data_IF_902991675288
#
_entry.id   IF_902991675288
#
_cell.length_a   1.000
_cell.length_b   1.000
_cell.length_c   1.000
_cell.angle_alpha   90.00
_cell.angle_beta   90.00
_cell.angle_gamma   90.00
#
_symmetry.space_group_name_H-M   'P 1'
#
loop_
_entity.id
_entity.type
_entity.pdbx_description
1 polymer ?
#
# COMPACT_ATOMS: atom_id res chain seq x y z
N UNK A 1 -36.53 61.54 -66.24
CA UNK A 1 -38.45 60.82 -65.65
C UNK A 1 -38.63 60.00 -65.24
N UNK A 2 -39.59 60.33 -64.66
CA UNK A 2 -40.22 59.20 -63.99
C UNK A 2 -40.08 57.59 -63.14
N UNK A 3 -39.96 57.61 -61.94
CA UNK A 3 -40.52 56.32 -61.49
C UNK A 3 -39.81 54.83 -61.08
N UNK A 4 -39.53 54.70 -60.00
CA UNK A 4 -40.25 54.41 -58.51
C UNK A 4 -39.65 53.17 -58.37
N UNK A 5 -39.62 53.59 -56.41
CA UNK A 5 -39.31 53.00 -55.15
C UNK A 5 -39.70 51.62 -55.17
N UNK A 6 -38.92 50.34 -55.38
CA UNK A 6 -39.12 49.77 -53.03
C UNK A 6 -37.92 48.75 -52.98
N UNK A 7 -38.12 48.69 -51.42
CA UNK A 7 -37.70 48.31 -50.33
C UNK A 7 -37.56 46.78 -50.55
N UNK A 8 -36.97 45.56 -50.25
CA UNK A 8 -37.16 44.46 -49.70
C UNK A 8 -35.76 44.32 -48.55
N UNK A 9 -35.32 44.09 -47.88
CA UNK A 9 -34.04 43.74 -46.98
C UNK A 9 -33.69 42.32 -46.35
N UNK A 10 -31.99 42.13 -45.81
CA UNK A 10 -31.59 41.14 -45.22
C UNK A 10 -32.17 39.86 -45.17
N UNK A 11 -32.19 39.14 -45.08
CA UNK A 11 -31.98 37.73 -43.85
C UNK A 11 -31.14 36.97 -44.33
N UNK A 12 -30.20 36.98 -43.40
CA UNK A 12 -28.84 36.14 -43.46
C UNK A 12 -29.38 34.69 -42.30
N UNK A 13 -29.94 33.58 -43.00
CA UNK A 13 -30.25 32.31 -41.67
C UNK A 13 -28.74 31.73 -41.59
N UNK A 14 -28.05 32.41 -40.55
CA UNK A 14 -27.22 30.78 -39.80
C UNK A 14 -28.30 30.02 -39.06
N UNK A 15 -28.12 28.83 -39.53
CA UNK A 15 -28.82 27.54 -38.64
C UNK A 15 -28.03 27.04 -38.08
N UNK A 16 -27.83 27.49 -36.60
CA UNK A 16 -27.47 27.15 -35.48
C UNK A 16 -27.73 25.87 -35.02
N UNK A 17 -26.74 24.68 -35.22
CA UNK A 17 -27.32 23.63 -34.97
C UNK A 17 -26.77 23.28 -33.61
N UNK A 18 -27.99 23.45 -33.21
CA UNK A 18 -28.26 22.90 -31.72
C UNK A 18 -27.38 21.11 -31.52
N UNK A 19 -26.77 20.65 -31.81
CA UNK A 19 -26.05 19.52 -30.92
C UNK A 19 -26.50 19.24 -29.90
N UNK A 20 -27.60 19.53 -29.04
CA UNK A 20 -28.33 18.56 -27.77
C UNK A 20 -27.35 17.08 -27.65
N UNK A 21 -25.90 17.81 -26.86
CA UNK A 21 -25.25 16.58 -26.09
C UNK A 21 -25.85 16.56 -24.97
N UNK A 22 -26.56 15.37 -24.89
CA UNK A 22 -27.19 14.63 -23.21
C UNK A 22 -26.05 15.06 -22.54
N UNK A 23 -25.76 15.94 -21.85
CA UNK A 23 -24.48 16.16 -21.26
C UNK A 23 -25.71 15.24 -19.72
N UNK A 24 -24.39 14.31 -19.49
CA UNK A 24 -24.91 13.07 -18.30
C UNK A 24 -23.75 14.83 -17.38
N UNK A 25 -24.95 15.10 -16.74
CA UNK A 25 -24.17 16.10 -15.76
C UNK A 25 -23.24 15.76 -14.93
N UNK A 26 -22.43 16.04 -14.51
CA UNK A 26 -21.30 15.43 -14.02
C UNK A 26 -21.41 15.50 -12.53
N UNK A 27 -22.57 14.77 -12.39
CA UNK A 27 -22.81 14.86 -10.61
C UNK A 27 -21.26 14.38 -9.96
N UNK A 28 -21.00 14.65 -8.88
CA UNK A 28 -20.01 14.13 -8.14
C UNK A 28 -20.11 12.54 -7.82
N UNK A 29 -19.62 11.78 -7.94
CA UNK A 29 -20.09 10.41 -7.55
C UNK A 29 -19.90 10.22 -6.47
N UNK A 30 -20.84 9.80 -5.73
CA UNK A 30 -21.19 9.67 -4.23
C UNK A 30 -20.47 8.91 -3.56
N UNK A 31 -19.41 8.87 -3.05
CA UNK A 31 -17.82 8.20 -2.45
C UNK A 31 -18.22 7.60 -1.13
N UNK A 32 -19.36 7.81 -0.09
CA UNK A 32 -19.70 7.42 1.25
C UNK A 32 -19.70 6.61 1.18
N UNK A 33 -20.36 5.43 0.42
CA UNK A 33 -20.66 4.26 0.67
C UNK A 33 -20.01 3.47 -1.04
N UNK A 34 -19.81 2.74 -0.33
CA UNK A 34 -18.63 1.74 -1.25
C UNK A 34 -18.95 -0.06 -1.20
N UNK A 35 -19.20 -0.65 -2.38
CA UNK A 35 -18.74 -0.08 -3.87
C UNK A 35 -20.32 1.22 -4.13
N UNK A 36 -19.38 1.47 -5.28
CA UNK A 36 -20.35 2.46 -5.70
C UNK A 36 -20.86 1.97 -7.33
N UNK A 37 -22.66 2.09 -6.63
CA UNK A 37 -23.53 0.91 -7.44
C UNK A 37 -23.92 1.46 -9.11
N UNK A 38 -23.42 0.71 -9.58
CA UNK A 38 -23.65 0.42 -11.23
C UNK A 38 -25.19 0.97 -11.79
N UNK A 39 -24.61 2.23 -12.67
CA UNK A 39 -26.58 2.71 -12.71
C UNK A 39 -27.20 1.44 -13.43
N UNK A 40 -28.16 1.47 -13.24
CA UNK A 40 -29.65 0.68 -14.05
C UNK A 40 -28.86 1.41 -15.81
N UNK A 41 -29.05 0.21 -16.46
CA UNK A 41 -28.61 0.40 -17.60
C UNK A 41 -30.05 0.65 -18.45
N UNK A 42 -30.92 1.59 -19.54
CA UNK A 42 -32.16 1.64 -20.44
C UNK A 42 -32.04 0.70 -20.62
N UNK A 43 -33.14 0.50 -20.86
CA UNK A 43 -33.66 -0.96 -21.99
C UNK A 43 -33.80 0.03 -23.38
N UNK A 44 -33.62 -1.56 -23.67
CA UNK A 44 -33.20 -1.16 -25.36
C UNK A 44 -34.12 -1.76 -25.99
N UNK A 45 -35.03 -0.64 -26.68
CA UNK A 45 -36.46 -1.04 -27.29
C UNK A 45 -36.23 -1.05 -29.23
N UNK A 46 -35.06 -1.23 -29.16
CA UNK A 46 -34.37 -1.62 -31.05
C UNK A 46 -34.53 -3.14 -31.37
N UNK A 47 -35.49 -3.19 -31.93
CA UNK A 47 -35.42 -4.72 -32.50
C UNK A 47 -34.19 -5.40 -33.79
N UNK A 48 -34.11 -4.31 -34.51
CA UNK A 48 -32.95 -4.65 -35.55
C UNK A 48 -31.59 -4.22 -34.54
N UNK A 49 -30.84 -5.45 -33.90
CA UNK A 49 -29.33 -5.34 -33.76
C UNK A 49 -28.85 -4.16 -33.96
N UNK A 50 -28.64 -4.35 -35.62
CA UNK A 50 -27.94 -3.40 -36.20
C UNK A 50 -28.13 -1.94 -35.97
N UNK A 51 -28.98 -1.55 -35.67
CA UNK A 51 -29.53 0.03 -35.05
C UNK A 51 -29.20 0.17 -33.49
N UNK A 52 -28.48 -0.60 -32.75
CA UNK A 52 -28.56 -0.64 -31.37
C UNK A 52 -27.50 0.03 -31.20
N UNK A 53 -27.16 1.11 -29.87
CA UNK A 53 -26.01 1.33 -29.59
C UNK A 53 -25.31 1.05 -28.41
N UNK A 54 -24.27 0.53 -28.33
CA UNK A 54 -23.39 -0.16 -27.13
C UNK A 54 -23.77 0.67 -25.88
N UNK A 55 -24.53 0.57 -24.89
CA UNK A 55 -23.86 1.17 -23.72
C UNK A 55 -22.52 1.56 -23.28
N UNK A 56 -22.08 2.98 -23.02
CA UNK A 56 -21.01 3.15 -22.29
C UNK A 56 -20.53 1.87 -21.22
N UNK A 57 -19.43 1.31 -20.78
CA UNK A 57 -18.93 0.66 -20.35
C UNK A 57 -19.14 1.91 -18.94
N UNK A 58 -19.51 0.93 -17.66
CA UNK A 58 -19.80 1.61 -16.51
C UNK A 58 -18.11 1.20 -15.44
N UNK A 59 -17.14 2.34 -15.14
CA UNK A 59 -15.85 2.37 -14.52
C UNK A 59 -15.87 3.18 -13.57
N UNK A 60 -16.11 3.26 -12.23
CA UNK A 60 -15.19 3.76 -11.30
C UNK A 60 -13.81 3.89 -11.79
N UNK A 61 -13.84 5.52 -12.01
CA UNK A 61 -12.33 5.85 -11.62
C UNK A 61 -12.17 6.40 -10.60
N UNK A 62 -10.66 6.94 -9.87
CA UNK A 62 -10.39 7.43 -9.04
C UNK A 62 -10.21 9.00 -9.50
N UNK A 63 -10.42 9.84 -8.43
CA UNK A 63 -10.56 11.16 -8.52
C UNK A 63 -9.37 11.73 -9.34
N UNK A 64 -10.15 12.75 -10.10
CA UNK A 64 -8.27 13.47 -10.69
C UNK A 64 -7.65 14.11 -9.91
N UNK A 65 -6.57 13.71 -10.38
CA UNK A 65 -5.28 14.26 -9.64
C UNK A 65 -4.88 13.52 -8.15
N UNK A 66 -5.50 11.96 -8.18
CA UNK A 66 -5.40 11.36 -7.20
C UNK A 66 -3.87 10.55 -7.01
N UNK A 67 -3.47 10.89 -6.15
CA UNK A 67 -1.62 10.56 -6.27
C UNK A 67 -1.36 9.13 -6.05
N UNK A 68 -0.32 8.76 -6.40
CA UNK A 68 -0.04 6.85 -6.16
C UNK A 68 0.48 7.29 -4.68
N UNK A 69 0.43 5.98 -4.23
CA UNK A 69 0.86 5.75 -2.76
C UNK A 69 1.34 4.45 -2.42
N UNK A 70 2.82 4.87 -1.94
CA UNK A 70 3.59 3.85 -1.86
C UNK A 70 4.02 3.34 -0.15
N UNK A 71 3.50 3.03 0.62
CA UNK A 71 3.89 3.03 1.54
C UNK A 71 5.06 1.49 2.02
N UNK A 72 6.06 1.90 2.90
CA UNK A 72 6.94 0.96 3.03
C UNK A 72 6.70 1.05 4.40
N UNK A 73 6.64 -0.29 5.09
CA UNK A 73 6.74 -0.90 6.14
C UNK A 73 8.07 -1.95 7.13
N UNK A 74 8.61 -1.26 7.60
CA UNK A 74 10.15 -1.80 7.67
C UNK A 74 9.71 -2.95 9.12
N UNK A 75 10.12 -3.98 9.29
CA UNK A 75 9.94 -4.79 10.66
C UNK A 75 10.70 -4.84 11.34
N UNK A 76 10.62 -4.69 12.85
CA UNK A 76 11.66 -4.37 13.93
C UNK A 76 12.98 -3.38 13.85
N UNK A 77 12.44 -2.67 13.24
CA UNK A 77 13.69 -1.69 12.48
C UNK A 77 13.15 -0.97 13.80
N UNK A 78 14.11 -0.43 14.69
CA UNK A 78 14.73 0.35 16.33
C UNK A 78 14.54 1.87 15.96
N UNK A 79 14.03 2.88 16.22
CA UNK A 79 13.57 4.12 16.22
C UNK A 79 14.98 4.55 15.85
N UNK A 80 16.70 4.36 16.11
CA UNK A 80 17.07 4.44 16.15
C UNK A 80 18.51 3.37 14.50
N UNK A 81 17.65 2.53 14.36
CA UNK A 81 17.91 2.07 12.95
C UNK A 81 18.40 2.40 12.11
N UNK A 82 18.85 3.78 11.66
CA UNK A 82 18.99 4.74 10.69
C UNK A 82 19.32 5.88 10.28
N UNK A 83 20.56 6.39 10.17
CA UNK A 83 21.39 7.35 10.26
C UNK A 83 20.41 8.82 10.23
N UNK A 84 18.86 9.00 9.75
CA UNK A 84 18.16 10.55 10.19
C UNK A 84 18.18 9.95 11.27
N UNK A 85 17.94 9.12 11.71
CA UNK A 85 17.15 8.76 13.36
C UNK A 85 18.38 8.61 14.47
N UNK A 86 19.84 9.39 13.72
CA UNK A 86 20.94 8.90 14.73
C UNK A 86 21.83 7.85 15.13
N UNK A 87 20.86 6.72 14.83
CA UNK A 87 21.46 5.28 13.95
C UNK A 87 22.70 5.49 13.38
N UNK A 88 23.61 4.39 14.04
CA UNK A 88 25.13 3.97 13.20
C UNK A 88 24.87 3.66 11.72
N UNK A 89 23.96 3.01 10.63
CA UNK A 89 23.62 2.59 10.06
C UNK A 89 23.24 3.78 8.47
N UNK A 90 24.60 3.82 8.17
CA UNK A 90 24.26 4.59 6.60
C UNK A 90 22.87 4.42 5.36
N UNK A 91 21.72 5.37 5.98
CA UNK A 91 20.45 4.62 5.06
C UNK A 91 20.67 5.83 4.46
N UNK A 92 21.23 6.39 2.92
CA UNK A 92 21.29 7.36 2.29
C UNK A 92 19.62 7.78 1.40
N UNK A 93 18.93 6.37 1.12
CA UNK A 93 17.61 6.97 0.50
C UNK A 93 16.56 7.54 1.27
N UNK A 94 16.49 6.27 3.02
CA UNK A 94 16.18 7.41 3.84
C UNK A 94 16.11 9.04 3.78
N UNK A 95 17.90 9.31 4.44
CA UNK A 95 18.15 10.46 4.26
C UNK A 95 17.45 11.33 3.39
N UNK A 96 17.52 11.02 2.17
CA UNK A 96 16.92 11.60 0.87
C UNK A 96 15.48 11.74 1.39
N UNK A 97 14.87 10.78 1.62
CA UNK A 97 13.14 10.55 1.68
C UNK A 97 12.87 11.73 2.50
N UNK A 98 13.80 11.75 3.97
CA UNK A 98 13.53 12.63 5.07
C UNK A 98 13.66 14.20 4.48
N UNK A 99 14.92 14.64 3.66
CA UNK A 99 15.27 15.85 3.09
C UNK A 99 14.19 16.25 2.90
N UNK A 100 13.67 15.27 1.67
CA UNK A 100 12.54 16.22 0.53
C UNK A 100 11.03 16.10 1.02
N UNK A 101 11.05 15.57 2.57
CA UNK A 101 9.86 15.38 3.39
C UNK A 101 9.21 15.85 4.47
N UNK A 102 8.84 15.00 5.27
CA UNK A 102 8.38 15.59 6.57
C UNK A 102 9.05 14.05 7.44
N UNK A 103 9.47 14.23 8.65
CA UNK A 103 9.86 13.18 9.54
C UNK A 103 9.08 13.17 10.67
N UNK A 104 9.05 11.92 11.77
CA UNK A 104 8.57 12.39 13.13
C UNK A 104 9.04 11.66 13.84
N UNK A 105 9.57 12.22 15.18
CA UNK A 105 10.23 11.74 15.90
C UNK A 105 9.16 11.18 17.63
N UNK A 106 7.61 11.40 16.88
CA UNK A 106 6.45 10.76 17.76
C UNK A 106 5.43 10.34 16.92
N UNK A 107 6.04 9.33 16.53
CA UNK A 107 5.22 8.07 15.68
C UNK A 107 5.33 7.04 16.46
N UNK A 108 3.64 6.59 16.40
CA UNK A 108 3.86 5.38 17.72
C UNK A 108 2.48 3.97 16.58
N UNK A 109 3.37 3.18 16.63
CA UNK A 109 2.64 1.70 16.42
C UNK A 109 2.47 0.76 17.88
N UNK A 110 1.62 -0.50 17.06
CA UNK A 110 1.21 -1.04 18.55
C UNK A 110 2.91 -1.90 18.95
N UNK A 111 2.87 -2.63 19.66
CA UNK A 111 3.86 -3.50 20.52
C UNK A 111 4.65 -4.62 19.70
N UNK A 112 3.98 -5.14 18.87
CA UNK A 112 3.91 -6.17 17.79
C UNK A 112 3.62 -5.91 16.47
N UNK A 113 4.00 -6.65 15.42
CA UNK A 113 4.15 -6.82 14.06
C UNK A 113 2.16 -7.05 13.58
N UNK A 114 1.95 -8.34 13.86
CA UNK A 114 0.07 -8.48 13.69
C UNK A 114 -0.81 -7.14 13.76
N UNK A 115 -0.54 -6.75 15.38
CA UNK A 115 -1.43 -5.56 15.43
C UNK A 115 -1.27 -4.32 15.17
N UNK A 116 -0.31 -4.04 14.73
CA UNK A 116 0.36 -2.70 14.04
C UNK A 116 -0.29 -2.81 12.32
N UNK A 117 0.30 -4.08 11.76
CA UNK A 117 0.07 -4.33 10.33
C UNK A 117 -1.92 -4.04 10.52
N UNK A 118 -2.49 -4.43 10.82
CA UNK A 118 -3.86 -4.58 11.22
C UNK A 118 -4.43 -2.99 11.55
N UNK A 119 -4.07 -2.65 12.54
CA UNK A 119 -4.16 -0.70 12.84
C UNK A 119 -3.67 0.14 10.97
N UNK A 120 -2.84 -0.10 10.79
CA UNK A 120 -2.13 0.41 9.66
C UNK A 120 -3.17 0.53 8.83
N UNK A 121 -3.72 -0.76 8.02
CA UNK A 121 -4.38 -1.07 7.07
C UNK A 121 -6.09 -0.51 7.44
N UNK A 122 -6.22 -0.74 8.48
CA UNK A 122 -7.75 -0.26 9.22
C UNK A 122 -8.10 1.00 9.00
N UNK A 123 -7.02 1.80 9.79
CA UNK A 123 -7.37 2.88 10.71
C UNK A 123 -8.12 2.61 12.29
N UNK A 124 -8.02 1.09 12.89
CA UNK A 124 -8.59 0.77 13.84
C UNK A 124 -7.94 0.36 14.73
N UNK A 125 -8.12 0.86 16.14
CA UNK A 125 -7.93 -0.38 17.32
C UNK A 125 -7.35 -1.74 17.19
N UNK A 126 -6.15 -2.13 17.36
CA UNK A 126 -6.44 -3.53 16.87
C UNK A 126 -7.10 -4.28 17.73
N UNK A 127 -7.27 -4.66 18.58
CA UNK A 127 -8.47 -5.58 19.18
C UNK A 127 -10.04 -5.13 18.78
N UNK A 128 -10.36 -4.30 18.03
CA UNK A 128 -11.59 -3.82 17.11
C UNK A 128 -11.18 -4.82 15.90
N UNK A 129 -9.86 -4.99 15.56
CA UNK A 129 -9.56 -5.64 14.51
C UNK A 129 -9.17 -7.28 14.92
N UNK A 130 -9.98 -7.77 15.78
CA UNK A 130 -9.41 -8.77 16.43
C UNK A 130 -8.13 -9.32 16.59
N UNK A 131 -6.91 -8.47 16.60
CA UNK A 131 -5.15 -8.70 16.60
C UNK A 131 -4.65 -7.45 18.07
N UNK A 132 -5.34 -8.71 18.83
CA UNK A 132 -5.20 -8.19 20.46
C UNK A 132 -3.60 -9.06 20.70
N UNK A 133 -2.64 -9.58 19.70
CA UNK A 133 -1.79 -10.07 19.83
C UNK A 133 -0.66 -10.55 18.30
N UNK A 134 0.19 -11.19 18.63
CA UNK A 134 0.36 -11.69 17.02
C UNK A 134 -0.54 -13.05 16.73
N UNK A 135 -0.33 -13.19 15.28
CA UNK A 135 -2.05 -14.06 14.88
C UNK A 135 -1.53 -15.51 15.55
N UNK A 136 -0.17 -15.80 16.09
CA UNK A 136 -0.08 -17.62 16.21
C UNK A 136 -0.27 -17.33 17.93
N UNK A 137 -0.63 -16.62 18.18
CA UNK A 137 -1.26 -16.52 19.68
C UNK A 137 -2.84 -15.67 19.96
N UNK A 138 -3.60 -16.04 18.78
CA UNK A 138 -5.06 -15.77 18.71
C UNK A 138 -5.56 -16.87 19.36
N UNK A 139 -6.80 -16.49 20.16
CA UNK A 139 -7.45 -17.18 21.04
C UNK A 139 -8.62 -17.19 20.39
N UNK A 140 -10.17 -17.76 21.68
CA UNK A 140 -11.51 -17.57 20.73
C UNK A 140 -11.63 -16.70 21.34
N UNK A 141 -11.43 -15.93 21.86
CA UNK A 141 -11.96 -14.63 22.60
C UNK A 141 -12.46 -13.46 21.66
N UNK A 142 -12.95 -12.41 21.68
CA UNK A 142 -13.60 -11.01 20.80
C UNK A 142 -12.38 -10.39 21.16
N UNK A 143 -11.74 -9.45 20.16
CA UNK A 143 -10.47 -9.01 20.72
C UNK A 143 -9.36 -9.75 20.58
N UNK A 144 -9.33 -10.79 20.27
CA UNK A 144 -8.01 -11.58 19.94
C UNK A 144 -8.63 -12.71 18.76
N UNK A 145 -8.88 -12.88 18.44
CA UNK A 145 -9.35 -14.20 17.22
C UNK A 145 -8.60 -14.04 16.40
N UNK A 146 -7.55 -13.38 15.86
CA UNK A 146 -6.71 -13.44 14.81
C UNK A 146 -7.71 -13.37 13.65
N UNK A 147 -9.12 -13.14 13.45
CA UNK A 147 -9.92 -12.65 12.46
C UNK A 147 -10.30 -11.58 12.09
N UNK A 148 -9.82 -11.13 11.34
CA UNK A 148 -10.49 -9.44 10.78
C UNK A 148 -11.73 -9.51 10.79
N UNK A 149 -12.67 -9.09 11.26
CA UNK A 149 -13.99 -8.80 11.21
C UNK A 149 -14.79 -8.32 9.85
N UNK A 150 -15.77 -8.45 9.10
CA UNK A 150 -15.99 -8.16 7.72
C UNK A 150 -16.39 -6.97 7.45
N UNK A 151 -16.99 -6.32 9.04
CA UNK A 151 -17.64 -4.73 9.20
C UNK A 151 -15.86 -3.76 9.20
N UNK A 152 -14.67 -4.39 9.56
CA UNK A 152 -13.57 -4.08 9.27
C UNK A 152 -12.74 -3.85 8.04
N UNK A 153 -13.12 -2.62 7.42
CA UNK A 153 -12.43 -3.11 5.30
C UNK A 153 -10.78 -2.41 5.70
N UNK A 154 -10.21 -2.47 4.81
CA UNK A 154 -8.56 -2.07 4.66
C UNK A 154 -8.30 -1.28 3.75
N UNK A 155 -7.81 -0.23 4.20
CA UNK A 155 -7.45 0.72 3.43
C UNK A 155 -7.59 0.72 1.71
N UNK A 156 -6.53 -0.64 1.36
CA UNK A 156 -6.44 -0.88 0.15
C UNK A 156 -7.97 -0.93 -0.72
N UNK A 157 -8.98 -2.04 0.08
CA UNK A 157 -10.53 -2.37 -0.30
C UNK A 157 -10.80 -1.27 -0.87
N UNK A 158 -10.94 -0.32 -0.24
CA UNK A 158 -11.48 1.72 -0.16
C UNK A 158 -10.98 1.98 -1.80
N UNK A 159 -9.61 1.95 -1.34
CA UNK A 159 -9.10 2.72 -3.09
C UNK A 159 -9.73 1.76 -3.81
N UNK A 160 -9.29 0.61 -3.88
CA UNK A 160 -10.00 -0.42 -4.85
C UNK A 160 -10.89 -0.39 -5.42
N UNK A 161 -12.16 0.10 -4.75
CA UNK A 161 -13.61 0.37 -4.88
C UNK A 161 -13.52 1.70 -4.92
N UNK A 162 -12.34 2.72 -5.02
CA UNK A 162 -12.60 4.13 -5.27
C UNK A 162 -11.40 4.27 -6.87
N UNK A 163 -11.27 3.17 -7.89
CA UNK A 163 -10.41 2.79 -9.14
C UNK A 163 -9.05 3.15 -8.94
N UNK A 164 -8.18 2.66 -7.93
CA UNK A 164 -7.09 2.74 -7.94
C UNK A 164 -6.50 1.43 -8.25
N UNK A 165 -5.11 0.94 -8.55
CA UNK A 165 -4.37 -0.42 -8.52
C UNK A 165 -4.07 -0.75 -7.48
N UNK A 166 -4.23 -1.93 -6.98
CA UNK A 166 -3.88 -2.01 -5.34
C UNK A 166 -2.50 -3.22 -5.39
N UNK A 167 -1.62 -3.16 -4.94
CA UNK A 167 -0.56 -4.67 -4.88
C UNK A 167 -0.22 -4.57 -3.25
N UNK A 168 0.33 -5.59 -2.49
CA UNK A 168 0.61 -6.13 -1.62
C UNK A 168 2.32 -6.92 -1.67
N UNK A 169 3.50 -6.14 -1.29
CA UNK A 169 4.74 -7.41 -1.54
C UNK A 169 5.70 -7.35 0.16
N UNK A 170 5.64 -8.66 0.47
CA UNK A 170 6.52 -9.11 1.84
C UNK A 170 5.72 -9.75 2.57
N UNK A 171 5.79 -9.32 3.85
CA UNK A 171 5.25 -9.87 5.26
C UNK A 171 3.83 -9.45 5.39
N UNK A 172 2.81 -10.05 4.72
CA UNK A 172 1.32 -10.11 5.46
C UNK A 172 0.95 -9.97 6.78
N UNK A 173 1.27 -11.10 7.52
CA UNK A 173 1.34 -11.31 8.69
C UNK A 173 0.03 -11.03 9.86
N UNK A 174 -1.19 -10.68 8.79
CA UNK A 174 -3.27 -10.87 9.22
C UNK A 174 -3.75 -12.01 9.48
N UNK A 175 -3.38 -12.96 8.34
CA UNK A 175 -4.08 -14.15 8.12
C UNK A 175 -3.74 -15.13 9.37
N UNK A 176 -5.35 -15.59 9.82
CA UNK A 176 -4.99 -16.70 10.79
C UNK A 176 -4.48 -17.56 10.56
N UNK A 177 -3.30 -18.55 11.69
CA UNK A 177 -2.54 -19.46 11.06
C UNK A 177 -3.06 -20.40 10.70
N UNK A 178 -4.49 -20.95 10.84
CA UNK A 178 -5.13 -21.70 10.39
C UNK A 178 -6.15 -21.58 8.63
N UNK A 179 -6.01 -20.89 8.42
CA UNK A 179 -6.41 -19.98 7.14
C UNK A 179 -5.54 -19.62 6.05
N UNK A 180 -3.90 -19.67 7.03
CA UNK A 180 -2.99 -20.03 6.12
C UNK A 180 -2.45 -20.77 5.06
N UNK A 181 -3.02 -21.01 4.66
CA UNK A 181 -2.94 -22.72 3.65
C UNK A 181 -3.44 -22.68 2.36
N UNK A 182 -3.41 -23.00 1.57
CA UNK A 182 -3.89 -23.03 -0.05
C UNK A 182 -4.97 -23.83 -0.34
N UNK A 183 -5.73 -24.55 0.75
CA UNK A 183 -7.21 -25.34 1.06
C UNK A 183 -8.05 -23.81 1.02
N UNK A 184 -8.05 -22.53 1.56
CA UNK A 184 -9.05 -21.73 1.92
C UNK A 184 -9.44 -21.81 3.61
N UNK A 185 -10.65 -21.00 4.00
CA UNK A 185 -11.29 -19.91 3.24
C UNK A 185 -10.71 -18.93 3.13
N UNK A 186 -10.04 -18.33 1.55
CA UNK A 186 -9.85 -17.31 1.64
C UNK A 186 -9.75 -15.97 1.50
N UNK A 187 -10.83 -15.77 2.44
CA UNK A 187 -11.83 -14.70 2.68
C UNK A 187 -10.75 -13.45 3.18
N UNK A 188 -9.85 -13.85 4.50
CA UNK A 188 -9.12 -13.40 4.98
C UNK A 188 -7.46 -12.48 4.53
N UNK A 189 -7.73 -13.38 3.17
CA UNK A 189 -5.96 -13.14 2.62
C UNK A 189 -6.04 -11.96 1.79
N UNK A 190 -4.87 -11.36 1.20
CA UNK A 190 -4.21 -10.29 0.92
C UNK A 190 -5.27 -10.14 -0.40
N UNK A 191 -5.20 -10.85 -1.30
CA UNK A 191 -6.50 -10.75 -2.26
C UNK A 191 -7.96 -10.71 -1.84
N UNK A 192 -8.45 -10.98 -1.09
CA UNK A 192 -9.83 -10.42 -0.23
C UNK A 192 -9.59 -9.58 0.74
N UNK A 193 -8.68 -8.97 1.02
CA UNK A 193 -8.73 -7.42 1.82
C UNK A 193 -8.01 -6.70 0.73
N UNK A 194 -8.70 -6.29 -0.35
CA UNK A 194 -8.36 -5.21 -1.25
C UNK A 194 -7.34 -4.87 -2.30
N UNK A 195 -6.40 -6.16 -2.22
CA UNK A 195 -5.44 -5.70 -2.87
C UNK A 195 -5.30 -7.09 -4.26
N UNK A 196 -5.25 -6.19 -5.40
CA UNK A 196 -5.16 -7.44 -6.66
C UNK A 196 -3.99 -8.09 -7.26
N UNK A 197 -2.83 -7.48 -6.37
CA UNK A 197 -1.52 -8.74 -6.39
C UNK A 197 -1.09 -8.35 -4.69
N UNK A 198 -0.69 -9.74 -4.55
CA UNK A 198 0.13 -10.06 -3.62
C UNK A 198 1.26 -10.99 -3.96
N UNK A 199 2.59 -10.59 -3.52
CA UNK A 199 3.64 -11.38 -3.38
C UNK A 199 4.43 -11.53 -2.15
N UNK A 200 4.89 -12.35 -1.30
CA UNK A 200 5.30 -12.60 -0.36
C UNK A 200 5.09 -13.85 1.03
N UNK A 201 4.83 -13.51 1.96
CA UNK A 201 4.50 -14.47 2.93
C UNK A 201 3.69 -13.95 4.06
N UNK A 202 2.72 -14.96 4.26
CA UNK A 202 1.91 -15.07 5.36
C UNK A 202 2.53 -14.97 6.53
N UNK A 203 3.10 -15.61 7.18
CA UNK A 203 3.67 -15.98 8.48
C UNK A 203 4.38 -14.29 9.08
N UNK A 204 4.41 -14.96 10.37
CA UNK A 204 5.29 -13.86 11.61
C UNK A 204 6.72 -13.35 10.55
N UNK A 205 7.51 -14.65 9.97
CA UNK A 205 8.81 -14.64 9.60
C UNK A 205 9.30 -15.38 8.30
N UNK A 206 10.32 -15.13 7.74
CA UNK A 206 10.23 -15.77 6.72
C UNK A 206 11.88 -16.22 6.94
N UNK A 207 12.42 -17.03 5.96
CA UNK A 207 14.05 -17.48 5.77
C UNK A 207 14.17 -16.58 4.05
N UNK A 208 14.92 -15.35 4.46
CA UNK A 208 15.24 -14.70 3.72
C UNK A 208 15.88 -14.97 2.00
N UNK A 209 16.32 -16.41 2.32
CA UNK A 209 17.54 -17.49 0.78
C UNK A 209 16.26 -18.36 0.76
N UNK A 210 15.43 -19.15 1.50
CA UNK A 210 14.34 -20.03 1.11
C UNK A 210 13.48 -19.66 1.92
N UNK A 211 12.22 -18.66 1.33
CA UNK A 211 11.49 -18.24 1.96
C UNK A 211 10.00 -19.17 1.48
N UNK A 212 9.38 -19.87 2.22
CA UNK A 212 7.73 -19.96 2.04
C UNK A 212 7.20 -18.56 1.68
N UNK A 213 6.72 -18.24 0.59
CA UNK A 213 6.15 -17.16 -0.78
C UNK A 213 4.94 -18.14 -1.49
N UNK A 214 3.92 -17.08 -1.63
CA UNK A 214 2.57 -16.81 -2.31
C UNK A 214 2.71 -16.26 -3.16
N UNK A 215 2.17 -16.23 -4.33
CA UNK A 215 1.72 -15.04 -5.53
C UNK A 215 0.12 -15.39 -5.68
N UNK A 216 -0.74 -14.26 -4.88
CA UNK A 216 -2.02 -14.49 -4.41
C UNK A 216 -2.11 -15.01 -3.61
N UNK A 217 -3.35 -16.62 -4.07
CA UNK A 217 -3.36 -17.61 -3.00
C UNK A 217 -2.00 -19.06 -3.64
N UNK A 218 -1.44 -19.04 -4.33
CA UNK A 218 -0.58 -19.82 -4.78
C UNK A 218 0.85 -19.90 -4.53
N UNK A 219 1.48 -21.13 -3.83
CA UNK A 219 2.72 -21.31 -3.15
C UNK A 219 3.43 -21.22 -4.22
N UNK A 220 4.32 -20.43 -4.45
CA UNK A 220 5.43 -20.19 -5.20
C UNK A 220 6.81 -20.76 -4.87
N UNK A 221 7.48 -21.34 -5.96
CA UNK A 221 8.93 -21.83 -5.16
C UNK A 221 10.03 -20.89 -6.00
N UNK A 222 10.97 -20.21 -4.90
CA UNK A 222 11.64 -19.47 -5.26
C UNK A 222 12.61 -20.21 -6.77
N UNK A 223 13.76 -19.97 -7.09
CA UNK A 223 14.36 -19.78 -8.55
C UNK A 223 15.67 -20.36 -7.15
N UNK A 224 16.30 -21.18 -8.43
CA UNK A 224 17.93 -22.17 -7.57
C UNK A 224 18.47 -21.62 -8.16
N UNK A 225 18.68 -20.10 -7.33
CA UNK A 225 19.80 -20.05 -7.88
C UNK A 225 20.63 -18.97 -6.08
N UNK A 226 21.49 -19.49 -5.87
CA UNK A 226 22.61 -19.44 -4.88
C UNK A 226 22.95 -18.15 -4.30
N UNK A 227 22.30 -17.00 -5.62
CA UNK A 227 22.40 -15.28 -4.93
C UNK A 227 20.94 -15.13 -5.02
N UNK A 228 20.20 -15.78 -4.99
CA UNK A 228 18.89 -15.30 -4.53
C UNK A 228 18.50 -14.40 -3.34
N UNK A 229 17.87 -13.91 -2.96
CA UNK A 229 17.44 -13.04 -1.97
C UNK A 229 16.23 -12.25 -1.63
N UNK A 230 15.57 -12.70 -1.00
CA UNK A 230 13.98 -12.47 -0.88
C UNK A 230 13.85 -10.79 -1.60
N UNK A 231 14.63 -9.83 -0.09
CA UNK A 231 14.43 -8.50 -0.47
C UNK A 231 14.80 -7.75 -1.86
N UNK A 232 15.56 -9.06 -2.66
CA UNK A 232 16.40 -8.44 -4.15
C UNK A 232 14.94 -8.88 -4.79
N UNK A 233 14.28 -10.20 -4.49
CA UNK A 233 13.35 -10.62 -5.63
C UNK A 233 11.84 -10.06 -5.49
N UNK A 234 11.39 -9.70 -4.33
CA UNK A 234 10.05 -8.88 -3.47
C UNK A 234 10.16 -7.33 -4.57
N UNK A 235 11.31 -6.34 -4.89
CA UNK A 235 11.64 -5.47 -5.40
C UNK A 235 12.05 -5.54 -6.54
N UNK A 236 12.22 -6.61 -7.29
CA UNK A 236 12.14 -6.44 -8.47
C UNK A 236 10.93 -6.71 -8.97
N UNK A 237 9.94 -7.68 -8.51
CA UNK A 237 8.67 -7.98 -8.15
C UNK A 237 7.82 -6.81 -8.78
N UNK A 238 8.40 -5.96 -7.43
CA UNK A 238 6.90 -4.53 -7.09
C UNK A 238 7.19 -3.84 -8.34
N UNK A 239 8.86 -3.58 -8.88
CA UNK A 239 9.53 -2.74 -10.08
C UNK A 239 8.62 -2.89 -11.45
N UNK A 240 8.12 -4.73 -11.47
CA UNK A 240 7.52 -5.10 -12.50
C UNK A 240 6.57 -5.17 -12.78
N UNK A 241 5.47 -4.80 -11.68
CA UNK A 241 4.07 -4.72 -11.10
C UNK A 241 3.95 -3.12 -11.78
N UNK A 242 4.62 -2.31 -11.29
CA UNK A 242 4.53 -1.13 -11.38
C UNK A 242 4.52 -0.63 -12.61
N UNK A 243 5.97 -0.90 -13.26
CA UNK A 243 6.08 -0.27 -14.58
C UNK A 243 4.69 -1.05 -15.34
N UNK A 244 4.51 -2.33 -15.24
CA UNK A 244 3.00 -3.24 -15.96
C UNK A 244 1.99 -2.57 -15.97
N UNK A 245 1.38 -1.91 -14.91
CA UNK A 245 0.32 -0.90 -14.47
C UNK A 245 0.51 0.56 -15.02
N UNK A 246 1.78 0.93 -15.02
CA UNK A 246 1.52 2.07 -15.73
C UNK A 246 1.91 2.06 -17.22
N UNK A 247 2.08 1.03 -17.81
CA UNK A 247 1.91 0.76 -19.06
C UNK A 247 0.49 0.53 -19.46
N UNK A 248 -0.22 -0.18 -18.76
CA UNK A 248 -1.79 -0.44 -19.14
C UNK A 248 -2.51 0.74 -19.36
N UNK A 249 -2.54 1.52 -17.79
CA UNK A 249 -3.13 2.41 -17.07
C UNK A 249 -2.58 3.56 -16.93
N UNK A 250 -2.09 4.28 -17.44
CA UNK A 250 -0.86 5.38 -16.70
C UNK A 250 -1.55 6.38 -16.41
N UNK A 251 -2.79 6.39 -16.42
CA UNK A 251 -3.85 7.68 -15.75
C UNK A 251 -4.49 7.51 -14.64
N UNK A 252 -4.48 5.59 -14.45
CA UNK A 252 -4.62 5.00 -12.85
C UNK A 252 -4.22 5.26 -11.95
N UNK A 253 -4.25 5.42 -10.35
CA UNK A 253 -3.16 5.55 -9.33
C UNK A 253 -3.22 4.13 -9.17
N UNK A 254 -1.97 4.10 -8.00
CA UNK A 254 -1.55 2.66 -7.70
C UNK A 254 -1.73 2.83 -5.99
N UNK A 255 -2.05 1.88 -5.29
CA UNK A 255 -1.44 1.91 -4.18
C UNK A 255 -0.90 0.49 -3.96
N UNK A 256 0.75 0.39 -3.18
CA UNK A 256 1.62 -0.44 -3.10
C UNK A 256 2.00 -0.35 -1.75
N UNK A 257 1.43 -1.55 -1.10
CA UNK A 257 2.08 -1.72 0.46
C UNK A 257 3.18 -2.58 0.48
N UNK A 258 4.67 -2.24 0.40
CA UNK A 258 5.52 -2.95 0.70
C UNK A 258 6.69 -2.62 1.53
N UNK A 259 6.05 -4.60 2.33
CA UNK A 259 6.38 -4.43 3.74
C UNK A 259 8.01 -5.75 3.79
N UNK A 260 8.92 -5.43 3.77
CA UNK A 260 9.66 -6.45 3.88
C UNK A 260 9.96 -6.94 5.12
N UNK A 261 10.78 -8.50 5.45
CA UNK A 261 11.11 -9.00 6.54
C UNK A 261 12.35 -9.13 6.79
N UNK A 262 13.19 -8.82 6.04
CA UNK A 262 14.55 -8.81 6.07
C UNK A 262 15.40 -8.28 7.53
N UNK A 263 14.77 -7.45 8.30
CA UNK A 263 15.39 -6.59 9.38
C UNK A 263 14.84 -7.34 10.92
N UNK A 264 13.55 -8.35 10.03
CA UNK A 264 13.40 -9.36 11.59
C UNK A 264 14.62 -10.35 10.92
N UNK A 265 14.00 -11.63 12.13
CA UNK A 265 14.78 -13.00 12.56
C UNK A 265 14.21 -14.15 11.55
N UNK A 266 14.79 -14.50 10.99
CA UNK A 266 16.48 -14.50 11.10
C UNK A 266 17.33 -13.95 10.19
N UNK A 267 18.25 -13.32 10.72
CA UNK A 267 18.70 -12.10 10.23
C UNK A 267 20.07 -12.74 8.75
N UNK A 268 19.35 -12.34 8.14
CA UNK A 268 19.94 -13.22 6.76
C UNK A 268 20.41 -12.05 5.85
N UNK A 269 21.49 -12.04 5.60
CA UNK A 269 21.80 -10.44 4.92
C UNK A 269 23.19 -11.31 3.64
N UNK A 270 22.86 -10.73 2.59
CA UNK A 270 23.82 -11.32 1.62
C UNK A 270 25.56 -10.59 2.17
N UNK A 271 26.25 -11.16 1.58
CA UNK A 271 27.92 -11.38 2.09
C UNK A 271 28.11 -9.40 2.23
N UNK A 272 27.98 -8.94 0.81
CA UNK A 272 28.39 -7.91 0.63
C UNK A 272 28.00 -6.77 1.15
N UNK A 273 27.00 -7.11 1.98
CA UNK A 273 26.68 -6.06 2.73
C UNK A 273 27.10 -6.24 3.98
N UNK A 274 27.16 -7.47 4.22
CA UNK A 274 27.67 -7.79 5.92
C UNK A 274 29.54 -7.32 5.80
N UNK A 275 30.41 -7.36 4.99
CA UNK A 275 31.27 -7.17 4.76
C UNK A 275 31.89 -5.25 5.02
N UNK A 276 30.77 -4.51 4.49
CA UNK A 276 30.84 -3.11 4.87
C UNK A 276 30.48 -2.82 6.19
N UNK A 277 29.88 -3.86 6.94
CA UNK A 277 29.53 -2.95 8.24
C UNK A 277 30.71 -4.24 9.25
N UNK A 278 32.12 -4.80 9.04
CA UNK A 278 33.49 -5.64 10.15
C UNK A 278 33.93 -4.22 10.49
N UNK A 279 34.07 -4.73 11.99
CA UNK A 279 35.03 -3.36 12.77
C UNK A 279 33.34 -2.54 13.17
N UNK A 280 32.72 -2.11 12.54
CA UNK A 280 31.76 -0.54 13.21
C UNK A 280 30.65 -1.15 14.63
N UNK A 281 30.71 -2.47 14.79
CA UNK A 281 29.99 -2.79 15.95
C UNK A 281 30.75 -3.42 17.44
N UNK A 282 32.30 -3.70 17.16
CA UNK A 282 33.38 -4.21 18.00
C UNK A 282 33.19 -3.94 18.61
N UNK A 283 32.56 -2.29 19.37
CA UNK A 283 33.20 -1.89 20.68
C UNK A 283 31.67 -2.05 21.13
N UNK A 284 31.03 -2.74 20.69
CA UNK A 284 29.77 -3.28 22.11
C UNK A 284 28.62 -2.24 21.74
N UNK A 285 27.02 -2.91 22.44
CA UNK A 285 26.31 -2.15 22.45
C UNK A 285 25.93 -1.03 23.41
N UNK A 286 26.78 -1.18 24.37
CA UNK A 286 26.66 -0.05 25.45
C UNK A 286 27.41 1.43 24.36
N UNK A 287 28.77 1.23 24.17
CA UNK A 287 29.55 2.74 23.94
C UNK A 287 28.18 3.25 22.38
N UNK A 288 27.65 1.89 21.55
CA UNK A 288 27.11 2.40 20.34
C UNK A 288 25.46 3.11 21.12
N UNK A 289 24.87 3.09 21.87
CA UNK A 289 23.76 3.55 22.57
C UNK A 289 24.41 4.83 22.77
N UNK A 290 25.04 4.85 23.36
CA UNK A 290 25.89 6.20 23.97
C UNK A 290 26.31 7.22 22.48
N UNK A 291 26.62 6.93 21.43
CA UNK A 291 27.00 7.38 20.57
C UNK A 291 25.78 7.80 19.74
N UNK A 292 25.20 7.45 19.89
CA UNK A 292 23.22 7.48 19.01
C UNK A 292 22.80 8.57 19.65
N UNK A 293 22.77 8.59 21.36
CA UNK A 293 22.28 9.35 21.87
C UNK A 293 22.90 10.77 21.35
N UNK A 294 24.37 11.00 21.45
CA UNK A 294 24.96 12.08 21.17
C UNK A 294 24.42 12.87 20.22
N UNK A 295 24.40 11.64 19.14
CA UNK A 295 24.41 11.96 17.08
C UNK A 295 22.47 12.44 17.11
N UNK A 296 21.71 12.16 17.79
CA UNK A 296 20.38 12.45 18.14
C UNK A 296 20.16 13.61 18.57
N UNK A 297 20.99 13.97 20.09
CA UNK A 297 21.00 15.24 20.09
C UNK A 297 21.77 16.50 19.44
N UNK A 298 22.76 15.99 18.63
CA UNK A 298 23.50 16.96 18.09
C UNK A 298 22.35 17.32 16.30
N UNK A 299 21.59 16.61 15.88
CA UNK A 299 20.73 16.31 14.93
C UNK A 299 19.55 17.20 15.39
N UNK A 300 19.21 17.64 16.72
CA UNK A 300 17.95 17.78 17.39
C UNK A 300 16.32 16.80 16.87
N UNK A 301 17.23 15.32 17.22
CA UNK A 301 15.81 14.31 17.40
C UNK A 301 14.95 14.48 18.57
N UNK A 302 16.02 14.60 19.80
CA UNK A 302 15.74 14.77 20.78
C UNK A 302 15.82 15.43 21.73
N UNK A 303 16.08 16.31 22.74
CA UNK A 303 16.09 17.38 23.71
C UNK A 303 17.78 17.10 23.95
N UNK A 304 18.29 18.27 24.34
CA UNK A 304 19.73 18.38 25.04
C UNK A 304 19.57 17.63 26.26
N UNK A 305 18.99 17.31 27.11
CA UNK A 305 18.42 16.90 28.38
C UNK A 305 18.75 15.42 28.49
N UNK A 306 18.30 14.77 27.43
CA UNK A 306 17.97 13.81 26.94
C UNK A 306 18.61 12.76 27.79
N UNK A 307 18.55 11.86 28.39
CA UNK A 307 19.33 10.51 29.28
C UNK A 307 18.97 9.46 28.78
N UNK A 308 19.86 8.68 28.05
CA UNK A 308 19.80 6.83 28.11
C UNK A 308 19.00 6.59 29.54
N UNK A 309 18.31 5.53 28.66
CA UNK A 309 17.53 4.62 30.01
C UNK A 309 18.60 3.44 30.64
N UNK A 310 17.87 2.64 31.77
CA UNK A 310 19.35 2.35 32.80
C UNK A 310 18.95 0.99 31.63
N UNK A 311 20.35 -0.08 31.82
CA UNK A 311 20.45 -1.26 31.12
C UNK A 311 19.32 -2.22 31.54
N UNK A 312 18.95 -3.31 31.15
CA UNK A 312 17.86 -4.20 31.60
C UNK A 312 18.53 -4.86 32.47
N UNK A 313 18.40 -5.44 33.27
CA UNK A 313 19.21 -6.31 34.64
C UNK A 313 19.18 -7.82 33.48
N UNK A 314 20.53 -8.12 33.62
CA UNK A 314 20.32 -9.15 32.86
C UNK A 314 20.17 -10.84 33.51
#
# INVERSE_FOLDING_TARGET
>A
MYKKTSCIPLLSVITALLLTSTSYANEAIDRTVLPIAEPKAPLCDEVDVRNTKMPPHFEVKAPEGAPNIFLVLLDDLGFAGTSQFGGPMKTPSFEQIAKEGVYYNNFHTTAVCSPTRAALKSGRNHHVNNMGSIIETGTGYPGNTGQIPQNVTPVAEMLRLNGYSTAAFGKWHETAAWEANAIGPFDRWPTKQGFDKFYGFLGGETNQWAPFIYDGTHVVEPPKDPNYHFMTDMTNQTIAWIKLQKALAPEKPFFVYFAPGATHAPHQVPQGWIAKQKGKFDKGWDVIREETLKRQIAQGIVPPETKLAPKPKA
#
